data_IF_933613049133
#
_entry.id   IF_933613049133
#
_cell.length_a   1.000
_cell.length_b   1.000
_cell.length_c   1.000
_cell.angle_alpha   90.00
_cell.angle_beta   90.00
_cell.angle_gamma   90.00
#
_symmetry.space_group_name_H-M   'P 1'
#
loop_
_entity.id
_entity.type
_entity.pdbx_description
1 polymer ?
#
# COMPACT_ATOMS: atom_id res chain seq x y z
N UNK A 1 18.35 2.86 7.24
CA UNK A 1 17.56 3.72 6.50
C UNK A 1 17.11 2.62 5.07
N UNK A 2 16.13 2.46 5.32
CA UNK A 2 14.79 2.00 4.23
C UNK A 2 14.60 2.91 3.26
N UNK A 3 15.12 2.73 2.11
CA UNK A 3 14.67 3.22 0.82
C UNK A 3 12.87 4.03 0.98
N UNK A 4 13.03 5.29 1.04
CA UNK A 4 11.92 5.90 1.33
C UNK A 4 11.26 5.33 -0.36
N UNK A 5 9.79 4.93 -0.35
CA UNK A 5 9.08 4.47 -1.49
C UNK A 5 8.91 5.76 -2.05
N UNK A 6 9.35 6.16 -3.25
CA UNK A 6 9.41 7.42 -3.61
C UNK A 6 8.06 7.13 -4.59
N UNK A 7 6.88 8.07 -4.39
CA UNK A 7 5.52 8.42 -5.30
C UNK A 7 6.09 7.63 -6.86
N UNK A 8 5.67 7.14 -7.29
CA UNK A 8 5.95 6.51 -9.17
C UNK A 8 5.00 7.85 -9.95
N UNK A 9 5.89 8.85 -10.29
CA UNK A 9 5.03 9.62 -11.61
C UNK A 9 4.87 8.77 -12.95
N UNK A 10 3.26 8.80 -13.31
CA UNK A 10 3.29 8.87 -14.68
C UNK A 10 3.12 9.57 -16.10
N UNK A 11 4.38 9.26 -16.41
CA UNK A 11 4.89 10.50 -17.51
C UNK A 11 3.89 10.92 -18.68
N UNK A 12 3.43 11.63 -18.61
CA UNK A 12 2.74 11.85 -20.47
C UNK A 12 3.11 11.75 -21.72
N UNK A 13 4.51 11.52 -21.64
CA UNK A 13 5.17 11.38 -23.04
C UNK A 13 4.99 10.66 -23.72
N UNK A 14 4.67 9.07 -23.15
CA UNK A 14 4.12 7.83 -23.10
C UNK A 14 2.86 7.68 -24.51
N UNK A 15 2.42 8.88 -24.59
CA UNK A 15 1.04 8.62 -25.24
C UNK A 15 0.82 9.45 -26.44
N UNK A 16 1.62 10.06 -27.30
CA UNK A 16 1.37 11.41 -28.26
C UNK A 16 2.58 10.86 -29.31
N UNK A 17 2.76 9.27 -29.37
CA UNK A 17 3.48 9.03 -30.93
C UNK A 17 1.80 8.70 -31.66
N UNK A 18 1.27 9.42 -32.24
CA UNK A 18 0.30 9.20 -33.62
C UNK A 18 1.32 10.34 -34.53
N UNK A 19 1.08 10.12 -35.32
CA UNK A 19 1.68 10.76 -36.52
C UNK A 19 0.82 11.50 -37.47
N UNK A 20 1.23 13.06 -36.73
CA UNK A 20 0.85 14.40 -36.88
C UNK A 20 0.56 14.05 -38.63
N UNK A 21 -0.71 13.79 -38.88
CA UNK A 21 -1.14 14.35 -40.22
C UNK A 21 -1.75 15.89 -39.75
N UNK A 22 -1.14 16.96 -40.31
CA UNK A 22 -1.40 18.43 -40.61
C UNK A 22 -2.43 18.58 -41.56
N UNK A 23 -3.80 18.46 -41.40
CA UNK A 23 -4.83 19.04 -41.83
C UNK A 23 -5.42 20.86 -41.12
N UNK A 24 -5.20 21.90 -41.91
CA UNK A 24 -5.20 23.27 -41.27
C UNK A 24 -6.18 23.69 -41.48
N UNK A 25 -6.65 24.66 -41.03
CA UNK A 25 -7.69 26.46 -41.04
C UNK A 25 -9.36 26.03 -40.84
N UNK A 26 -9.37 26.93 -39.51
CA UNK A 26 -10.12 28.00 -39.50
C UNK A 26 -11.92 27.36 -39.16
N UNK A 27 -12.88 27.85 -38.21
CA UNK A 27 -13.12 29.25 -37.24
C UNK A 27 -14.10 29.10 -36.64
N UNK A 28 -14.70 30.09 -35.91
CA UNK A 28 -15.44 30.42 -35.01
C UNK A 28 -16.65 29.37 -34.80
N UNK A 29 -16.73 29.27 -32.78
CA UNK A 29 -17.62 30.34 -32.26
C UNK A 29 -18.98 29.92 -31.89
N UNK A 30 -19.64 29.58 -31.14
CA UNK A 30 -20.90 29.68 -29.91
C UNK A 30 -20.95 28.71 -29.24
N UNK A 31 -20.57 28.63 -27.81
CA UNK A 31 -21.36 29.08 -26.62
C UNK A 31 -23.43 28.93 -27.26
N UNK A 32 -23.73 27.76 -26.22
CA UNK A 32 -24.61 28.03 -25.79
C UNK A 32 -24.63 26.96 -24.35
N UNK A 33 -25.27 27.34 -23.86
CA UNK A 33 -25.53 26.73 -22.39
C UNK A 33 -27.17 26.10 -22.28
N UNK A 34 -27.32 24.92 -21.48
CA UNK A 34 -28.63 24.72 -20.94
C UNK A 34 -28.59 23.81 -20.08
N UNK A 35 -29.07 24.05 -18.86
CA UNK A 35 -29.12 23.26 -17.45
C UNK A 35 -30.43 22.22 -17.75
N UNK A 36 -30.64 21.30 -17.05
CA UNK A 36 -31.90 20.72 -16.14
C UNK A 36 -32.00 19.53 -15.89
N UNK A 37 -31.70 18.80 -15.07
CA UNK A 37 -32.56 18.71 -13.54
C UNK A 37 -33.06 17.21 -13.98
N UNK A 38 -32.43 16.31 -13.22
CA UNK A 38 -33.73 15.48 -12.70
C UNK A 38 -34.95 15.12 -12.27
N UNK A 39 -35.47 14.23 -11.72
CA UNK A 39 -36.79 14.03 -10.51
C UNK A 39 -36.73 12.94 -9.75
N UNK A 40 -36.95 12.88 -8.53
CA UNK A 40 -37.16 11.90 -7.60
C UNK A 40 -37.85 11.06 -7.68
N UNK A 41 -37.57 9.87 -7.18
CA UNK A 41 -38.07 8.66 -5.67
C UNK A 41 -39.40 8.01 -6.17
N UNK A 42 -39.29 6.89 -5.60
CA UNK A 42 -40.84 6.10 -5.84
C UNK A 42 -40.37 5.40 -4.22
N UNK A 43 -40.81 5.52 -3.21
CA UNK A 43 -40.36 4.83 -1.68
C UNK A 43 -41.62 3.29 -2.08
N UNK A 44 -41.40 2.18 -2.05
CA UNK A 44 -41.94 1.58 -1.11
C UNK A 44 -41.46 0.39 0.20
N UNK A 45 -42.57 0.31 1.07
CA UNK A 45 -41.97 -0.04 2.25
C UNK A 45 -42.32 -1.77 3.13
N UNK A 46 -41.50 -2.10 3.86
CA UNK A 46 -41.96 -2.93 5.01
C UNK A 46 -41.96 -4.19 5.05
N UNK A 47 -41.51 -5.39 5.73
CA UNK A 47 -41.88 -6.59 6.24
C UNK A 47 -42.68 -7.62 5.76
N UNK A 48 -41.94 -9.01 6.20
CA UNK A 48 -41.90 -9.32 7.48
C UNK A 48 -40.88 -10.65 7.24
N UNK A 49 -40.55 -11.40 8.44
CA UNK A 49 -40.09 -12.42 9.44
C UNK A 49 -39.13 -13.47 9.37
N UNK A 50 -37.56 -13.36 9.80
CA UNK A 50 -37.35 -14.31 10.88
C UNK A 50 -37.75 -15.60 10.50
N UNK A 51 -36.48 -16.90 10.28
CA UNK A 51 -35.96 -17.79 11.12
C UNK A 51 -34.56 -18.31 11.18
N UNK A 52 -33.89 -18.34 12.58
CA UNK A 52 -33.04 -18.83 13.28
C UNK A 52 -32.94 -20.44 13.27
N UNK A 53 -32.05 -20.85 12.39
CA UNK A 53 -31.52 -22.68 13.35
C UNK A 53 -29.86 -21.89 13.68
N UNK A 54 -29.75 -22.36 14.81
CA UNK A 54 -28.97 -22.93 15.18
C UNK A 54 -28.26 -24.47 14.82
N UNK A 55 -26.60 -24.45 14.74
CA UNK A 55 -26.16 -25.76 14.95
C UNK A 55 -24.29 -25.45 15.37
N UNK A 56 -24.38 -25.64 16.72
CA UNK A 56 -23.02 -26.01 17.01
C UNK A 56 -22.80 -27.52 16.73
N UNK A 57 -21.80 -27.41 16.32
CA UNK A 57 -21.37 -28.85 16.32
C UNK A 57 -19.42 -28.93 17.50
N UNK A 58 -19.40 -29.11 18.05
CA UNK A 58 -17.45 -29.22 18.45
C UNK A 58 -17.22 -30.64 18.62
N UNK A 59 -15.80 -30.87 18.65
CA UNK A 59 -14.91 -31.97 19.19
C UNK A 59 -14.53 -32.73 17.26
N UNK A 60 -13.02 -33.26 17.24
CA UNK A 60 -11.71 -33.16 18.09
C UNK A 60 -10.55 -33.47 17.04
N UNK A 61 -9.89 -34.10 17.13
CA UNK A 61 -8.62 -33.89 17.05
C UNK A 61 -7.80 -34.79 15.89
N UNK A 62 -7.06 -34.54 14.72
CA UNK A 62 -6.26 -35.38 14.08
C UNK A 62 -5.39 -34.57 13.50
N UNK A 63 -4.10 -35.32 14.31
CA UNK A 63 -3.08 -35.57 13.95
C UNK A 63 -2.24 -35.60 12.67
N UNK A 64 -0.91 -34.53 13.04
CA UNK A 64 0.63 -34.47 12.11
C UNK A 64 0.46 -35.85 10.97
N UNK A 65 0.68 -35.15 9.45
CA UNK A 65 1.31 -36.39 8.70
C UNK A 65 1.41 -35.40 7.20
N UNK A 66 2.58 -34.41 7.24
CA UNK A 66 3.05 -33.70 6.10
C UNK A 66 4.39 -33.64 6.34
N UNK A 67 5.35 -34.88 6.46
CA UNK A 67 6.49 -34.50 6.17
C UNK A 67 7.03 -35.65 5.13
N UNK A 68 6.40 -36.37 4.20
CA UNK A 68 7.11 -37.65 3.07
C UNK A 68 7.59 -36.70 2.00
N UNK A 69 6.75 -35.71 1.60
CA UNK A 69 6.94 -34.88 0.01
C UNK A 69 7.88 -34.04 0.32
N UNK A 70 8.04 -33.21 1.39
CA UNK A 70 9.42 -32.46 1.34
C UNK A 70 10.84 -33.14 1.27
N UNK A 71 10.79 -34.59 2.18
CA UNK A 71 11.88 -34.94 2.00
C UNK A 71 12.16 -35.48 1.09
N UNK A 72 11.04 -36.17 0.27
CA UNK A 72 11.56 -36.90 -0.99
C UNK A 72 11.65 -35.70 -1.72
N UNK A 73 11.67 -34.36 -2.02
CA UNK A 73 11.93 -33.68 -2.70
C UNK A 73 13.48 -32.86 -2.59
N UNK A 74 13.57 -32.65 -1.95
CA UNK A 74 15.19 -32.31 -1.05
C UNK A 74 16.29 -33.65 -1.30
N UNK A 75 15.79 -35.09 -1.04
CA UNK A 75 16.25 -36.49 -1.75
C UNK A 75 16.96 -36.11 -3.26
N UNK A 76 15.52 -35.71 -4.09
CA UNK A 76 15.79 -35.91 -5.33
C UNK A 76 16.99 -34.66 -5.59
N UNK A 77 16.63 -33.68 -4.87
CA UNK A 77 17.86 -32.48 -5.49
C UNK A 77 18.61 -33.06 -5.06
N UNK A 78 19.54 -33.31 -3.64
CA UNK A 78 20.36 -33.85 -3.65
C UNK A 78 21.18 -34.97 -4.44
N UNK A 79 20.20 -36.24 -4.83
CA UNK A 79 20.91 -36.70 -5.91
C UNK A 79 21.38 -36.18 -7.55
N UNK A 80 20.34 -35.58 -7.82
CA UNK A 80 20.59 -34.46 -8.99
C UNK A 80 21.89 -33.91 -8.58
N UNK A 81 22.24 -33.44 -7.79
CA UNK A 81 23.66 -32.18 -7.66
C UNK A 81 24.67 -33.04 -7.51
N UNK A 82 24.51 -34.56 -6.69
CA UNK A 82 25.52 -35.58 -6.73
C UNK A 82 25.71 -36.04 -7.64
N UNK A 83 24.24 -36.31 -8.86
CA UNK A 83 24.70 -36.79 -9.90
C UNK A 83 25.42 -35.83 -10.98
N UNK A 84 25.36 -34.67 -10.97
CA UNK A 84 26.28 -33.36 -11.52
C UNK A 84 27.76 -32.94 -11.47
N UNK A 85 28.23 -33.40 -10.16
CA UNK A 85 29.24 -33.64 -9.59
C UNK A 85 30.57 -35.23 -10.34
N UNK A 86 29.56 -35.74 -10.01
CA UNK A 86 30.12 -37.65 -10.16
C UNK A 86 30.13 -37.75 -11.69
N UNK A 87 29.69 -37.12 -12.83
CA UNK A 87 29.44 -37.51 -14.60
C UNK A 87 30.18 -36.45 -15.38
N UNK A 88 31.84 -36.35 -15.73
CA UNK A 88 32.44 -36.06 -17.11
C UNK A 88 31.79 -36.17 -18.20
N UNK A 89 30.80 -35.35 -17.87
CA UNK A 89 29.83 -35.54 -19.33
C UNK A 89 30.21 -34.52 -20.08
N UNK A 90 29.54 -33.53 -20.91
CA UNK A 90 30.38 -32.37 -21.87
C UNK A 90 29.19 -31.39 -21.66
N UNK A 91 29.77 -30.09 -21.22
CA UNK A 91 29.32 -28.72 -20.73
C UNK A 91 27.83 -28.48 -21.34
N UNK A 92 27.77 -28.74 -22.42
CA UNK A 92 26.33 -28.71 -23.47
C UNK A 92 25.08 -29.42 -22.54
N UNK A 93 25.60 -30.45 -22.70
CA UNK A 93 23.96 -31.91 -21.90
C UNK A 93 24.10 -31.29 -20.62
N UNK A 94 24.94 -30.70 -19.14
CA UNK A 94 24.65 -30.47 -18.57
C UNK A 94 23.45 -29.10 -18.30
N UNK A 95 23.57 -28.19 -19.15
CA UNK A 95 22.86 -27.19 -19.23
C UNK A 95 21.40 -27.56 -19.73
N UNK A 96 21.33 -28.86 -20.72
CA UNK A 96 19.99 -28.93 -21.44
C UNK A 96 19.13 -29.90 -20.14
N UNK A 97 19.90 -30.52 -19.34
CA UNK A 97 19.37 -31.91 -18.19
C UNK A 97 19.30 -30.96 -17.57
N UNK A 98 19.90 -29.28 -16.64
CA UNK A 98 19.04 -27.85 -16.44
C UNK A 98 17.92 -27.64 -16.23
N UNK A 99 17.88 -27.65 -17.74
CA UNK A 99 16.56 -26.73 -18.45
C UNK A 99 15.43 -27.41 -18.34
N UNK A 100 15.58 -28.95 -18.65
CA UNK A 100 14.52 -30.20 -18.23
C UNK A 100 13.99 -30.20 -17.08
N UNK A 101 15.11 -29.83 -15.76
CA UNK A 101 14.70 -30.30 -14.23
C UNK A 101 13.92 -29.10 -14.15
N UNK A 102 14.35 -27.82 -14.24
CA UNK A 102 13.69 -26.75 -14.10
C UNK A 102 12.19 -26.65 -14.64
N UNK A 103 12.15 -26.82 -16.01
CA UNK A 103 10.53 -27.11 -16.38
C UNK A 103 9.93 -28.11 -16.07
N UNK A 104 10.53 -29.26 -15.83
CA UNK A 104 9.82 -29.63 -14.80
C UNK A 104 8.90 -29.42 -13.20
N UNK A 105 10.31 -28.89 -12.34
CA UNK A 105 9.75 -28.04 -11.39
C UNK A 105 8.68 -27.29 -11.77
N UNK A 106 8.51 -25.99 -12.92
CA UNK A 106 8.00 -25.29 -12.71
C UNK A 106 6.51 -25.87 -12.76
N UNK A 107 6.26 -26.94 -14.20
CA UNK A 107 5.25 -28.00 -14.18
C UNK A 107 4.71 -28.13 -12.88
N UNK A 108 5.16 -28.60 -12.05
CA UNK A 108 4.92 -29.39 -10.74
C UNK A 108 4.06 -27.76 -9.79
N UNK A 109 5.18 -27.06 -9.96
CA UNK A 109 4.73 -25.59 -8.96
C UNK A 109 3.55 -24.99 -9.50
N UNK A 110 2.88 -24.93 -10.57
CA UNK A 110 2.14 -24.59 -11.15
C UNK A 110 0.55 -25.32 -11.19
N UNK A 111 0.74 -26.45 -10.83
CA UNK A 111 -0.58 -27.65 -10.21
C UNK A 111 -0.12 -27.45 -8.84
N UNK A 112 0.12 -27.35 -8.12
CA UNK A 112 0.00 -27.48 -6.29
C UNK A 112 0.07 -25.81 -5.42
N UNK A 113 -0.27 -24.90 -6.39
CA UNK A 113 -0.15 -23.14 -6.30
C UNK A 113 -0.60 -22.85 -4.88
N UNK A 114 -1.33 -23.10 -4.40
CA UNK A 114 -1.86 -23.92 -2.58
C UNK A 114 -1.15 -24.52 -1.59
N UNK A 115 -0.28 -25.52 -2.15
CA UNK A 115 0.75 -26.15 -0.86
C UNK A 115 2.19 -24.99 -1.30
N UNK A 116 2.39 -24.56 -2.64
CA UNK A 116 3.53 -23.80 -2.51
C UNK A 116 3.42 -22.40 -1.76
N UNK A 117 2.26 -22.01 -2.12
CA UNK A 117 1.88 -20.69 -1.02
C UNK A 117 2.09 -20.81 0.14
N UNK A 118 1.45 -22.13 0.83
CA UNK A 118 1.54 -22.21 2.22
C UNK A 118 3.29 -22.67 2.97
N UNK A 119 3.97 -23.57 2.01
CA UNK A 119 5.15 -23.93 2.39
C UNK A 119 6.28 -22.37 1.96
N UNK A 120 6.03 -21.47 0.97
CA UNK A 120 6.84 -20.30 1.13
C UNK A 120 6.40 -19.55 2.34
N UNK A 121 5.02 -19.43 2.77
CA UNK A 121 4.66 -18.57 3.96
C UNK A 121 5.34 -18.82 6.02
N UNK A 122 5.19 -20.41 5.16
CA UNK A 122 6.12 -21.43 6.68
C UNK A 122 7.80 -21.09 6.28
N UNK A 123 8.40 -21.08 4.93
CA UNK A 123 10.06 -21.02 5.15
C UNK A 123 10.07 -19.38 5.63
N UNK A 124 9.03 -18.30 5.18
CA UNK A 124 9.05 -16.85 4.86
C UNK A 124 8.90 -16.84 6.70
N UNK A 125 7.94 -17.70 7.34
CA UNK A 125 8.56 -17.25 9.03
C UNK A 125 9.38 -17.93 9.76
N UNK A 126 9.77 -19.20 8.96
CA UNK A 126 11.07 -19.41 9.88
C UNK A 126 12.46 -18.75 9.37
N UNK A 127 12.29 -18.06 7.74
CA UNK A 127 13.45 -16.52 7.81
C UNK A 127 13.36 -15.59 8.73
N UNK A 128 11.61 -15.06 8.86
CA UNK A 128 11.65 -13.80 9.91
C UNK A 128 12.09 -14.71 11.06
N UNK A 129 12.03 -15.71 11.82
CA UNK A 129 11.89 -16.34 13.32
C UNK A 129 13.54 -16.45 13.35
N UNK A 130 14.31 -16.47 12.58
CA UNK A 130 15.90 -17.18 12.13
C UNK A 130 16.36 -15.07 11.71
N UNK A 131 16.00 -14.36 10.90
CA UNK A 131 15.80 -12.74 11.17
C UNK A 131 15.77 -12.50 11.86
N UNK A 132 15.01 -12.58 13.07
CA UNK A 132 14.66 -12.18 14.24
C UNK A 132 15.84 -12.30 15.10
N UNK A 133 16.61 -14.06 15.06
CA UNK A 133 17.56 -14.29 16.03
C UNK A 133 18.80 -13.29 15.48
N UNK A 134 19.16 -13.26 13.91
CA UNK A 134 20.02 -12.61 13.36
C UNK A 134 20.18 -11.02 13.84
N UNK A 135 18.82 -10.42 13.67
CA UNK A 135 18.86 -8.72 13.87
C UNK A 135 19.31 -8.57 15.36
N UNK A 136 18.78 -9.40 16.01
CA UNK A 136 19.13 -9.48 17.78
C UNK A 136 20.90 -9.78 18.32
N UNK A 137 21.36 -9.82 17.44
CA UNK A 137 22.81 -10.05 18.03
C UNK A 137 23.71 -8.99 17.91
N UNK A 138 23.00 -7.72 18.42
CA UNK A 138 24.35 -6.65 19.06
C UNK A 138 23.80 -6.04 19.82
N UNK A 139 25.26 -5.85 20.72
CA UNK A 139 25.58 -5.90 22.09
C UNK A 139 24.31 -4.67 22.66
N UNK A 140 23.63 -5.30 23.64
CA UNK A 140 22.64 -3.79 24.31
C UNK A 140 23.35 -3.95 25.32
N UNK A 141 23.75 -2.34 24.67
CA UNK A 141 24.63 -1.19 26.25
C UNK A 141 23.25 -1.36 26.68
N UNK A 142 23.04 -0.86 28.43
CA UNK A 142 22.01 -1.03 29.36
C UNK A 142 21.61 0.68 29.13
N UNK A 143 20.12 0.67 28.62
CA UNK A 143 19.51 2.25 28.57
C UNK A 143 19.41 2.60 29.85
N UNK A 144 19.99 3.87 30.40
CA UNK A 144 19.66 4.54 31.72
C UNK A 144 18.55 4.80 31.47
N UNK A 145 17.38 4.24 31.75
CA UNK A 145 16.12 4.42 32.66
C UNK A 145 15.79 5.30 33.79
N UNK A 146 15.20 6.35 33.71
CA UNK A 146 14.52 7.33 35.02
C UNK A 146 13.54 6.69 35.26
N UNK A 147 13.22 5.95 35.82
CA UNK A 147 11.91 5.82 36.13
C UNK A 147 11.66 5.90 37.94
N UNK A 148 10.80 7.07 38.28
CA UNK A 148 11.08 7.31 39.57
C UNK A 148 9.52 7.41 39.98
N UNK A 149 9.11 6.51 41.05
CA UNK A 149 8.03 6.35 41.87
C UNK A 149 7.57 5.00 41.93
N UNK A 150 8.83 4.18 43.07
CA UNK A 150 8.93 3.11 43.68
C UNK A 150 8.70 3.12 44.93
N UNK A 151 7.52 3.54 45.88
CA UNK A 151 7.42 3.44 47.03
C UNK A 151 7.86 2.09 47.82
N UNK A 152 8.70 2.40 48.99
CA UNK A 152 9.93 1.67 50.06
C UNK A 152 8.64 1.96 51.34
N UNK A 153 7.58 1.06 50.70
CA UNK A 153 6.65 0.70 52.32
C UNK A 153 5.60 1.60 52.91
N UNK A 154 4.13 0.84 52.76
CA UNK A 154 3.30 0.76 53.41
C UNK A 154 2.34 -0.46 52.80
N UNK A 155 1.75 -1.18 53.33
CA UNK A 155 0.69 -2.45 53.08
C UNK A 155 -0.69 -1.13 52.87
N UNK A 156 -1.12 -1.00 51.93
CA UNK A 156 -2.97 -0.11 51.76
C UNK A 156 -3.34 -0.97 50.31
N UNK A 157 -4.10 -2.27 50.65
CA UNK A 157 -4.76 -2.41 49.50
C UNK A 157 -5.38 -1.26 48.70
N UNK A 158 -5.28 -0.80 47.45
CA UNK A 158 -6.30 -0.26 46.65
C UNK A 158 -6.67 -1.02 44.87
N UNK A 159 -7.51 -0.78 44.95
CA UNK A 159 -7.34 -1.43 43.56
C UNK A 159 -6.19 -1.13 42.65
N UNK A 160 -5.89 -2.08 41.88
CA UNK A 160 -4.92 -2.14 40.82
C UNK A 160 -5.47 -0.88 39.29
N UNK A 161 -5.15 0.44 40.21
CA UNK A 161 -5.03 1.28 38.94
C UNK A 161 -4.42 1.28 38.01
N UNK A 162 -3.85 0.79 36.93
CA UNK A 162 -2.69 0.42 36.05
C UNK A 162 -1.73 1.74 36.76
N UNK A 163 -0.53 1.92 37.11
CA UNK A 163 0.71 2.12 37.69
C UNK A 163 1.08 2.78 36.02
N UNK A 164 0.81 4.04 35.78
CA UNK A 164 1.20 4.73 34.86
C UNK A 164 2.46 5.36 35.13
N UNK A 165 3.22 5.04 34.51
CA UNK A 165 4.53 6.38 34.95
C UNK A 165 4.98 7.00 34.33
N UNK A 166 5.10 8.63 34.52
CA UNK A 166 5.59 9.36 33.77
C UNK A 166 7.04 9.66 33.38
N UNK A 167 7.73 9.14 32.54
CA UNK A 167 9.19 9.59 32.55
C UNK A 167 10.28 9.78 31.53
N UNK A 168 11.79 9.72 31.79
CA UNK A 168 12.78 10.11 30.55
C UNK A 168 13.53 8.98 30.53
N UNK A 169 13.18 7.89 29.26
CA UNK A 169 14.36 7.29 28.98
C UNK A 169 15.37 7.75 27.79
N UNK A 170 16.68 7.67 28.32
CA UNK A 170 17.55 8.04 27.18
C UNK A 170 18.42 6.93 26.67
N UNK A 171 18.24 6.58 25.25
CA UNK A 171 19.05 5.37 24.83
C UNK A 171 20.54 5.67 24.30
N UNK A 172 21.18 4.76 24.19
CA UNK A 172 22.74 4.78 24.86
C UNK A 172 22.79 5.11 22.60
N UNK A 173 21.87 5.47 21.53
CA UNK A 173 21.95 5.93 20.78
C UNK A 173 21.66 7.29 20.13
N UNK A 174 21.61 7.69 21.41
CA UNK A 174 21.42 9.32 21.67
C UNK A 174 19.89 9.76 21.17
N UNK A 175 19.05 8.91 20.94
CA UNK A 175 17.83 8.57 20.65
C UNK A 175 17.05 9.07 22.72
N UNK A 176 15.91 9.07 22.44
CA UNK A 176 15.07 9.46 23.72
C UNK A 176 13.66 9.43 23.45
N UNK A 177 12.78 8.89 24.71
CA UNK A 177 11.74 9.11 25.11
C UNK A 177 11.26 9.84 26.19
N UNK A 178 9.88 10.32 25.90
CA UNK A 178 8.93 11.24 26.97
C UNK A 178 7.70 11.47 27.40
N UNK A 179 7.91 10.07 28.47
CA UNK A 179 6.06 9.77 28.55
C UNK A 179 5.59 9.01 29.46
N UNK A 180 4.61 8.08 28.92
CA UNK A 180 3.87 7.50 29.91
C UNK A 180 4.74 5.98 29.60
N UNK A 181 5.07 5.43 30.80
CA UNK A 181 5.43 3.73 30.87
C UNK A 181 4.48 2.96 31.70
N UNK A 182 4.22 1.41 31.57
CA UNK A 182 3.69 0.28 31.85
C UNK A 182 4.62 -0.79 32.06
N UNK A 183 4.85 -1.17 33.37
CA UNK A 183 5.93 -2.06 33.42
C UNK A 183 7.23 -2.00 32.63
N UNK A 184 8.21 -1.37 32.85
CA UNK A 184 9.54 -0.54 32.57
C UNK A 184 9.31 -0.75 31.02
N UNK A 185 8.40 -0.59 30.13
CA UNK A 185 7.89 -0.01 28.45
C UNK A 185 7.18 1.42 28.46
N UNK A 186 7.70 1.45 27.28
CA UNK A 186 6.59 2.69 26.75
C UNK A 186 5.65 2.34 26.56
N UNK A 187 4.20 2.83 26.74
CA UNK A 187 3.09 2.51 26.91
C UNK A 187 2.29 3.99 27.14
N UNK A 188 1.08 4.01 26.66
CA UNK A 188 0.25 5.45 26.40
C UNK A 188 1.13 6.43 26.09
N UNK A 189 0.73 7.34 26.37
CA UNK A 189 1.02 8.83 25.66
C UNK A 189 2.56 8.84 25.26
N UNK A 190 3.27 9.51 24.23
CA UNK A 190 4.94 10.20 24.99
C UNK A 190 5.41 10.19 23.08
N UNK A 191 6.33 11.26 23.70
CA UNK A 191 7.39 11.76 22.31
C UNK A 191 8.62 10.83 22.31
N UNK A 192 8.74 10.47 20.89
CA UNK A 192 10.23 10.00 21.33
C UNK A 192 11.14 11.07 19.68
N UNK A 193 11.95 11.24 20.01
CA UNK A 193 13.01 11.88 19.52
C UNK A 193 14.19 11.07 19.21
N UNK A 194 14.08 11.06 17.69
CA UNK A 194 15.40 10.29 17.11
C UNK A 194 16.55 11.43 16.99
N UNK A 195 17.67 10.80 17.24
CA UNK A 195 18.76 11.80 17.42
C UNK A 195 19.15 11.92 15.81
N UNK A 196 18.97 13.47 15.75
CA UNK A 196 19.07 14.32 14.30
C UNK A 196 17.99 13.65 13.08
N UNK A 197 17.35 12.37 13.22
CA UNK A 197 16.73 11.73 12.31
C UNK A 197 14.82 11.94 12.10
N UNK A 198 14.52 12.88 13.27
CA UNK A 198 13.01 13.63 13.04
C UNK A 198 12.55 12.99 15.27
N UNK A 199 11.21 12.74 15.00
CA UNK A 199 10.27 12.61 16.11
C UNK A 199 9.39 11.91 15.73
N UNK A 200 8.73 11.12 16.41
CA UNK A 200 7.15 10.71 16.63
C UNK A 200 6.83 10.85 17.70
N UNK A 201 5.53 11.36 17.48
CA UNK A 201 4.28 11.91 19.13
C UNK A 201 3.39 11.38 18.69
N UNK A 202 2.84 10.28 19.59
CA UNK A 202 1.50 9.71 19.88
C UNK A 202 1.61 8.21 20.59
N UNK A 203 0.79 7.53 20.43
CA UNK A 203 0.56 6.35 21.82
C UNK A 203 1.23 5.32 20.93
N UNK A 204 1.15 4.96 22.08
CA UNK A 204 2.27 3.59 22.33
C UNK A 204 1.84 2.53 23.18
N UNK A 205 2.42 1.02 22.82
CA UNK A 205 1.82 0.05 23.26
C UNK A 205 3.28 -1.33 23.39
N UNK A 206 3.31 -1.25 24.37
CA UNK A 206 4.53 -2.35 24.97
C UNK A 206 5.93 -1.74 24.21
N UNK A 207 6.16 -0.44 23.92
CA UNK A 207 7.53 -0.13 23.67
C UNK A 207 7.69 0.14 22.05
N UNK A 208 6.09 -0.08 21.83
CA UNK A 208 5.98 0.40 20.02
C UNK A 208 4.84 1.05 19.81
N UNK A 209 5.10 1.90 18.73
CA UNK A 209 3.67 3.15 18.13
C UNK A 209 2.70 2.02 17.54
N UNK A 210 1.79 2.18 18.48
CA UNK A 210 0.25 1.60 18.20
C UNK A 210 -0.85 2.24 18.66
N UNK A 211 -2.33 2.53 17.90
CA UNK A 211 -2.50 3.71 17.92
C UNK A 211 -2.71 4.55 16.61
N UNK A 212 -2.88 5.69 17.39
CA UNK A 212 -2.86 7.25 16.35
C UNK A 212 -1.53 8.26 17.03
N UNK A 213 -0.84 8.11 15.52
CA UNK A 213 0.35 9.08 15.91
C UNK A 213 0.84 10.26 14.48
N UNK A 214 2.03 11.32 15.03
CA UNK A 214 2.98 11.35 14.07
C UNK A 214 3.61 11.47 14.15
N UNK A 215 4.61 11.16 13.21
CA UNK A 215 5.54 11.28 12.77
C UNK A 215 6.38 12.31 11.59
N UNK A 216 7.65 12.77 12.15
CA UNK A 216 8.25 13.84 11.48
C UNK A 216 9.26 13.83 10.98
N UNK A 217 10.03 13.52 10.07
CA UNK A 217 11.47 13.40 10.01
C UNK A 217 12.38 14.64 9.43
N UNK A 218 13.48 14.55 9.71
CA UNK A 218 14.35 15.73 9.61
C UNK A 218 14.67 16.00 8.21
N UNK A 219 14.14 16.02 7.11
CA UNK A 219 14.22 16.31 5.69
C UNK A 219 13.00 16.89 5.27
N UNK A 220 11.75 17.01 6.50
CA UNK A 220 10.69 17.42 6.56
C UNK A 220 9.39 16.72 5.82
N UNK A 221 9.56 15.46 5.60
CA UNK A 221 8.61 14.39 5.36
C UNK A 221 7.44 13.92 6.57
N UNK A 222 6.16 14.24 6.51
CA UNK A 222 5.18 14.39 8.01
C UNK A 222 4.76 13.15 7.45
N UNK A 223 4.04 12.21 8.40
CA UNK A 223 2.87 11.22 8.38
C UNK A 223 2.14 12.03 9.56
N UNK A 224 0.80 11.50 9.21
CA UNK A 224 0.00 11.71 10.40
C UNK A 224 -1.43 10.76 10.20
N UNK A 225 -1.39 9.66 11.01
CA UNK A 225 -2.54 8.25 10.88
C UNK A 225 -2.51 7.44 11.85
N UNK A 226 -2.91 6.41 11.34
CA UNK A 226 -2.64 5.10 12.24
C UNK A 226 -1.40 4.00 12.36
N UNK A 227 -0.91 3.92 13.15
CA UNK A 227 0.24 2.48 13.44
C UNK A 227 -0.06 1.42 14.11
N UNK A 228 0.34 0.43 14.11
CA UNK A 228 -0.17 -0.78 14.43
C UNK A 228 1.62 -1.31 14.79
N UNK A 229 1.90 -1.83 15.94
CA UNK A 229 3.08 -2.79 16.06
C UNK A 229 4.23 -2.00 15.41
N UNK A 230 4.13 -0.94 15.59
CA UNK A 230 5.24 0.14 14.69
C UNK A 230 5.06 0.22 13.50
N UNK A 231 4.53 -0.13 12.89
CA UNK A 231 3.58 -0.23 11.20
C UNK A 231 2.50 0.89 10.62
N UNK A 232 2.90 1.87 9.88
CA UNK A 232 1.48 2.86 9.66
C UNK A 232 1.10 1.89 8.97
N UNK A 233 -0.72 2.23 8.97
CA UNK A 233 -1.78 0.86 9.07
C UNK A 233 -2.77 1.59 9.09
N UNK A 234 -3.94 1.49 8.34
CA UNK A 234 -5.22 1.46 8.58
C UNK A 234 -5.70 2.98 7.51
N UNK A 235 -5.96 4.07 8.08
CA UNK A 235 -5.72 5.28 7.45
C UNK A 235 -4.83 6.08 8.02
N UNK A 236 -4.21 6.96 6.70
CA UNK A 236 -3.13 8.59 7.05
C UNK A 236 -2.84 8.66 5.95
N UNK A 237 -2.38 10.36 5.94
CA UNK A 237 -1.77 11.12 5.29
C UNK A 237 -0.09 11.28 5.48
N UNK A 238 0.40 10.89 3.97
CA UNK A 238 1.88 11.23 4.40
C UNK A 238 2.15 12.20 3.22
N UNK A 239 2.61 13.02 3.91
CA UNK A 239 3.32 14.35 2.91
C UNK A 239 5.00 14.45 2.80
N UNK A 240 5.19 14.05 1.79
CA UNK A 240 6.66 13.88 1.09
C UNK A 240 7.82 15.02 1.34
N UNK A 241 8.87 15.21 1.75
CA UNK A 241 9.57 16.52 1.56
C UNK A 241 9.94 16.93 0.37
N UNK A 242 9.83 16.10 -0.48
CA UNK A 242 9.72 16.85 -2.33
C UNK A 242 8.31 17.51 -2.15
N UNK A 243 7.02 17.61 -1.47
CA UNK A 243 6.04 18.27 -1.49
C UNK A 243 5.21 17.21 -2.10
N UNK A 244 5.69 16.31 -2.56
CA UNK A 244 4.27 15.21 -3.06
C UNK A 244 3.41 14.55 -1.53
N UNK A 245 2.05 13.93 -1.50
CA UNK A 245 1.16 13.92 -0.80
C UNK A 245 0.52 12.59 -0.96
N UNK A 246 0.49 11.45 -0.65
CA UNK A 246 0.07 10.48 -0.54
C UNK A 246 -1.51 10.54 1.07
N UNK A 247 -2.73 10.30 0.73
CA UNK A 247 -3.92 10.22 1.49
C UNK A 247 -5.00 8.82 1.36
N UNK A 248 -5.21 8.12 2.13
CA UNK A 248 -5.94 7.07 1.88
C UNK A 248 -5.58 5.84 3.14
N UNK A 249 -5.68 4.41 2.42
CA UNK A 249 -5.12 3.35 3.36
C UNK A 249 -4.35 2.73 3.48
N UNK A 250 -3.80 2.25 4.34
CA UNK A 250 -1.97 1.29 4.64
C UNK A 250 -2.27 0.30 5.26
N UNK A 251 -1.15 -0.55 4.80
CA UNK A 251 -1.00 -1.62 5.45
C UNK A 251 0.63 -2.09 5.12
N UNK A 252 0.85 -2.47 6.61
CA UNK A 252 2.24 -3.02 6.89
C UNK A 252 3.36 -1.77 6.56
N UNK A 253 3.29 -0.36 6.54
CA UNK A 253 3.83 0.93 6.29
C UNK A 253 3.86 0.76 4.32
N UNK A 254 3.17 0.08 3.94
CA UNK A 254 3.02 0.68 2.64
C UNK A 254 1.64 1.44 2.38
N UNK A 255 1.45 1.94 1.14
CA UNK A 255 0.15 2.53 0.64
C UNK A 255 -0.47 1.06 0.01
N UNK A 256 -1.71 1.02 0.29
CA UNK A 256 -2.67 -0.32 0.20
C UNK A 256 -4.20 0.48 0.16
N UNK A 257 -5.13 -0.53 -0.75
CA UNK A 257 -6.69 -0.52 -0.81
C UNK A 257 -6.49 1.14 -1.73
N UNK A 258 -7.49 2.20 -1.05
CA UNK A 258 -7.63 2.96 -2.28
C UNK A 258 -7.13 4.37 -1.53
N UNK A 259 -7.08 5.03 -2.69
CA UNK A 259 -5.84 6.52 -2.04
C UNK A 259 -5.86 7.17 -2.48
N UNK A 260 -5.15 8.86 -2.61
CA UNK A 260 -5.49 9.46 -3.37
C UNK A 260 -3.72 10.27 -3.14
N UNK A 261 -3.08 10.18 -4.73
CA UNK A 261 -2.10 10.93 -4.42
C UNK A 261 -1.72 12.23 -5.19
N UNK A 262 -1.51 13.37 -4.68
CA UNK A 262 -0.96 14.22 -4.98
C UNK A 262 0.42 14.77 -5.65
N UNK A 263 1.28 15.11 -6.89
CA UNK A 263 2.04 15.36 -6.82
C UNK A 263 2.11 17.03 -6.86
N UNK A 264 3.88 17.60 -6.46
CA UNK A 264 4.06 18.84 -6.47
C UNK A 264 4.06 19.74 -8.48
N UNK A 265 3.55 18.44 -8.84
CA UNK A 265 3.51 19.31 -10.57
C UNK A 265 2.12 19.59 -10.42
N UNK A 266 0.94 19.30 -9.93
CA UNK A 266 -0.56 19.45 -9.59
C UNK A 266 -1.33 18.26 -10.40
N UNK A 267 -0.50 17.14 -10.73
CA UNK A 267 -0.80 15.55 -11.24
C UNK A 267 -1.40 15.19 -10.33
N UNK A 268 -2.37 14.38 -10.21
CA UNK A 268 -2.62 13.47 -9.20
C UNK A 268 -3.52 12.21 -9.82
N UNK A 269 -3.51 11.57 -9.04
CA UNK A 269 -4.03 10.17 -8.79
C UNK A 269 -5.10 9.81 -8.03
N UNK A 270 -6.19 9.25 -8.23
CA UNK A 270 -7.48 8.62 -7.14
C UNK A 270 -7.31 7.19 -7.49
N UNK A 271 -7.60 6.10 -7.08
CA UNK A 271 -7.54 4.91 -7.20
C UNK A 271 -7.13 3.92 -5.73
N UNK A 272 -6.75 2.41 -6.69
CA UNK A 272 -6.17 1.67 -6.08
C UNK A 272 -4.65 1.45 -5.79
N UNK A 273 -4.05 0.49 -4.87
CA UNK A 273 -2.44 1.01 -4.65
C UNK A 273 -2.88 -0.66 -3.87
N UNK A 274 -1.82 -1.55 -4.19
CA UNK A 274 -1.03 -2.80 -3.98
C UNK A 274 0.03 -2.63 -3.55
N UNK A 275 1.04 -2.50 -2.07
CA UNK A 275 2.37 -2.72 -1.97
C UNK A 275 3.12 -1.23 -2.26
N UNK A 276 2.48 -0.44 -2.28
CA UNK A 276 3.23 0.72 -2.27
C UNK A 276 2.84 1.71 -3.58
N UNK A 277 2.15 0.72 -4.97
CA UNK A 277 2.26 1.04 -6.20
C UNK A 277 0.78 0.78 -6.74
N UNK A 278 0.88 1.51 -7.52
CA UNK A 278 -0.52 1.92 -8.45
C UNK A 278 -1.04 0.40 -8.99
N UNK A 279 -2.34 -0.08 -8.78
CA UNK A 279 -2.84 -1.75 -9.15
C UNK A 279 -4.34 -1.55 -9.28
N UNK A 280 -5.26 -2.23 -9.72
CA UNK A 280 -6.17 -2.04 -9.96
C UNK A 280 -7.08 -1.31 -11.08
N UNK A 281 -8.14 -0.27 -10.25
CA UNK A 281 -9.04 0.77 -10.98
C UNK A 281 -8.30 2.47 -10.39
N UNK A 282 -8.26 3.11 -10.94
CA UNK A 282 -7.78 4.20 -10.80
C UNK A 282 -8.41 5.28 -12.10
N UNK A 283 -7.68 7.00 -11.36
CA UNK A 283 -8.23 7.70 -12.37
C UNK A 283 -6.92 8.48 -12.05
N UNK A 284 -6.49 9.14 -13.03
CA UNK A 284 -5.36 9.92 -13.28
C UNK A 284 -5.73 11.00 -13.92
N UNK A 285 -5.05 12.06 -13.42
CA UNK A 285 -5.24 14.02 -13.79
C UNK A 285 -3.75 14.21 -14.03
N UNK A 286 -3.20 14.55 -15.22
CA UNK A 286 -1.51 14.39 -15.65
C UNK A 286 -1.77 16.19 -15.64
N UNK A 287 -0.39 17.17 -15.38
CA UNK A 287 -0.66 18.28 -15.04
C UNK A 287 -0.86 19.26 -16.84
N UNK A 288 -0.69 18.29 -17.91
CA UNK A 288 -0.62 18.90 -19.11
C UNK A 288 -2.08 19.23 -19.66
N UNK A 289 -2.90 18.50 -18.50
CA UNK A 289 -4.29 18.39 -18.73
C UNK A 289 -4.95 16.82 -18.78
N UNK A 290 -4.44 15.94 -19.73
CA UNK A 290 -4.79 15.26 -19.76
C UNK A 290 -5.59 14.03 -19.17
N UNK A 291 -6.21 13.35 -18.90
CA UNK A 291 -6.92 12.14 -17.99
C UNK A 291 -7.13 11.13 -18.56
N UNK A 292 -6.66 9.79 -17.12
CA UNK A 292 -7.11 8.48 -17.75
C UNK A 292 -8.13 8.47 -17.04
N UNK A 293 -8.34 6.98 -16.98
CA UNK A 293 -9.48 6.66 -16.21
C UNK A 293 -9.96 5.05 -16.72
N UNK A 294 -9.14 4.09 -15.65
CA UNK A 294 -9.17 2.81 -15.81
C UNK A 294 -8.26 1.69 -15.07
N UNK A 295 -7.79 0.46 -15.87
CA UNK A 295 -6.58 -0.20 -15.16
C UNK A 295 -5.92 0.17 -14.71
N UNK A 296 -4.91 -0.44 -13.74
CA UNK A 296 -3.46 -0.20 -13.59
C UNK A 296 -2.87 -1.60 -13.10
N UNK A 297 -1.57 -2.01 -13.30
CA UNK A 297 -1.05 -3.09 -12.78
C UNK A 297 0.43 -2.42 -12.68
N UNK A 298 1.22 -2.04 -11.44
CA UNK A 298 2.75 -2.04 -10.98
C UNK A 298 3.23 -0.89 -11.51
N UNK A 299 2.39 0.57 -10.78
CA UNK A 299 2.38 1.80 -11.33
C UNK A 299 1.93 2.30 -13.21
N UNK A 300 1.67 1.31 -13.89
CA UNK A 300 1.58 1.25 -14.95
C UNK A 300 0.22 0.72 -15.88
N UNK A 301 -0.08 1.93 -16.67
CA UNK A 301 -2.05 1.73 -17.40
C UNK A 301 -1.68 0.42 -17.96
N UNK A 302 -2.58 -0.81 -17.72
CA UNK A 302 -3.02 -1.70 -18.08
C UNK A 302 -3.99 -2.29 -17.93
N UNK A 303 -4.76 -3.56 -18.89
CA UNK A 303 -5.84 -3.63 -18.86
C UNK A 303 -6.85 -2.91 -19.86
N UNK A 304 -7.78 -2.52 -19.60
CA UNK A 304 -8.51 -1.47 -19.88
C UNK A 304 -9.05 0.08 -19.62
N UNK A 305 -9.17 0.98 -20.64
CA UNK A 305 -9.44 2.29 -20.06
C UNK A 305 -9.42 3.27 -21.01
N UNK A 306 -9.99 4.51 -20.47
CA UNK A 306 -10.62 5.94 -21.34
C UNK A 306 -9.38 7.06 -20.89
N UNK A 307 -8.90 7.42 -22.24
CA UNK A 307 -8.05 8.39 -22.31
C UNK A 307 -8.43 9.33 -23.03
N UNK A 308 -8.28 10.75 -21.93
CA UNK A 308 -8.80 11.86 -22.53
C UNK A 308 -7.99 13.07 -22.36
N UNK A 309 -7.06 13.59 -24.12
CA UNK A 309 -6.49 13.98 -24.03
C UNK A 309 -6.81 15.61 -23.85
N UNK A 310 -6.59 16.26 -23.71
CA UNK A 310 -6.41 18.45 -23.39
C UNK A 310 -6.38 18.34 -24.98
N UNK A 311 -6.25 18.35 -25.77
CA UNK A 311 -6.36 18.59 -27.58
C UNK A 311 -7.83 18.25 -27.62
N UNK A 312 -8.80 17.32 -26.57
CA UNK A 312 -10.17 17.16 -26.90
C UNK A 312 -9.86 15.71 -27.70
N UNK A 313 -8.88 14.95 -28.02
CA UNK A 313 -9.36 13.92 -28.69
C UNK A 313 -9.43 12.33 -27.19
N UNK A 314 -9.94 11.64 -27.85
CA UNK A 314 -10.44 10.60 -26.84
C UNK A 314 -9.43 9.20 -27.33
N UNK A 315 -9.12 8.40 -26.69
CA UNK A 315 -8.67 6.64 -26.52
C UNK A 315 -9.32 5.75 -25.53
N UNK A 316 -10.63 5.29 -26.30
CA UNK A 316 -11.09 4.14 -25.58
C UNK A 316 -10.94 2.77 -25.83
N UNK A 317 -10.00 1.97 -25.13
CA UNK A 317 -9.97 0.51 -25.37
C UNK A 317 -9.02 -0.16 -24.35
N UNK A 318 -7.96 -1.19 -25.09
CA UNK A 318 -6.88 -2.08 -24.71
C UNK A 318 -5.53 -1.56 -24.38
N UNK A 319 -4.67 -1.43 -23.09
CA UNK A 319 -3.78 -1.17 -22.40
C UNK A 319 -3.02 -2.01 -22.56
N UNK A 320 -1.28 -1.97 -22.54
CA UNK A 320 0.00 -3.05 -22.12
C UNK A 320 0.94 -1.58 -21.66
N UNK A 321 0.75 -2.17 -20.07
CA UNK A 321 2.25 -1.19 -19.93
C UNK A 321 2.99 0.31 -20.42
N UNK A 322 1.19 1.05 -20.35
CA UNK A 322 1.45 2.09 -20.85
C UNK A 322 1.23 2.94 -21.67
N UNK A 323 1.53 1.70 -22.79
CA UNK A 323 0.71 1.71 -24.49
C UNK A 323 -0.69 1.30 -24.53
N UNK A 324 -1.11 1.92 -25.67
CA UNK A 324 -2.08 1.31 -26.60
C UNK A 324 -1.47 -0.01 -27.06
N UNK A 325 -2.78 -1.17 -26.82
CA UNK A 325 -2.40 -2.28 -27.91
C UNK A 325 -3.59 -2.96 -27.72
N UNK A 326 -3.76 -3.96 -28.02
CA UNK A 326 -5.23 -4.63 -28.55
C UNK A 326 -6.22 -3.63 -28.97
N UNK A 327 -7.52 -4.27 -29.46
CA UNK A 327 -8.24 -3.09 -29.89
C UNK A 327 -8.56 -2.23 -29.37
N UNK A 328 -9.20 -0.96 -30.05
CA UNK A 328 -9.53 0.11 -29.48
C UNK A 328 -9.97 1.01 -30.01
N UNK A 329 -11.03 2.30 -29.79
CA UNK A 329 -11.17 2.95 -30.55
C UNK A 329 -10.65 4.90 -30.09
N UNK A 330 -10.48 5.14 -31.43
CA UNK A 330 -9.55 6.85 -31.22
C UNK A 330 -10.68 7.75 -31.91
N UNK A 331 -10.84 8.45 -31.08
CA UNK A 331 -12.22 9.80 -31.52
C UNK A 331 -10.89 11.00 -31.63
N UNK A 332 -11.20 11.70 -33.40
CA UNK A 332 -10.63 12.98 -33.02
C UNK A 332 -11.48 14.24 -32.26
N UNK A 333 -10.70 15.12 -32.00
CA UNK A 333 -11.63 16.51 -31.43
C UNK A 333 -13.18 16.71 -32.59
N UNK A 334 -12.80 16.46 -34.00
CA UNK A 334 -13.72 17.20 -35.17
C UNK A 334 -14.81 15.90 -34.86
N UNK A 335 -14.71 14.72 -34.04
CA UNK A 335 -15.65 13.62 -34.09
C UNK A 335 -14.77 12.26 -35.18
N UNK A 336 -14.09 12.54 -35.69
CA UNK A 336 -13.68 11.43 -36.70
C UNK A 336 -13.57 10.44 -35.87
N UNK A 337 -13.53 9.21 -36.42
CA UNK A 337 -13.24 8.36 -35.02
C UNK A 337 -12.02 6.95 -36.33
N UNK A 338 -10.94 6.72 -35.53
CA UNK A 338 -9.95 5.21 -36.30
C UNK A 338 -10.48 4.47 -35.46
N UNK A 339 -11.03 3.03 -35.00
CA UNK A 339 -11.27 1.84 -34.44
C UNK A 339 -10.21 0.58 -35.84
N UNK A 340 -9.99 -0.03 -34.70
CA UNK A 340 -8.99 -1.34 -35.06
C UNK A 340 -8.32 -1.72 -34.01
N UNK A 341 -7.01 -2.81 -34.45
CA UNK A 341 -5.96 -3.09 -33.28
C UNK A 341 -4.91 -2.75 -33.24
N UNK A 342 -4.33 -2.06 -32.25
CA UNK A 342 -3.03 -1.05 -31.90
C UNK A 342 -1.74 -1.98 -31.35
N UNK A 343 -1.07 -2.01 -31.92
CA UNK A 343 -0.04 -2.10 -31.18
C UNK A 343 1.22 -1.23 -30.41
N UNK A 344 1.47 -0.95 -29.17
CA UNK A 344 2.70 0.01 -28.83
C UNK A 344 2.45 1.22 -28.96
N UNK A 345 1.15 1.98 -29.48
CA UNK A 345 0.58 2.83 -30.28
C UNK A 345 0.64 3.19 -31.63
N UNK A 346 1.02 1.99 -32.53
CA UNK A 346 1.03 2.26 -33.79
C UNK A 346 -0.24 1.05 -34.57
N UNK A 347 -0.87 2.27 -35.47
CA UNK A 347 -2.88 1.28 -35.71
C UNK A 347 -1.92 0.72 -36.76
N UNK A 348 -2.59 -0.70 -36.45
CA UNK A 348 -2.10 -2.00 -37.15
C UNK A 348 -3.01 -2.25 -38.34
N UNK A 349 -4.27 -2.42 -38.12
CA UNK A 349 -5.23 -2.79 -38.67
C UNK A 349 -6.78 -1.86 -38.71
N UNK A 350 -7.39 -1.48 -39.54
CA UNK A 350 -8.05 -0.68 -39.94
C UNK A 350 -9.21 -1.70 -39.64
N UNK A 351 -10.55 -1.25 -38.75
CA UNK A 351 -11.72 -2.05 -38.60
C UNK A 351 -12.62 -0.92 -38.30
N UNK A 352 -14.20 -1.55 -38.94
CA UNK A 352 -15.05 -0.85 -38.70
C UNK A 352 -15.61 -0.28 -36.98
N UNK A 353 -16.32 0.60 -36.50
CA UNK A 353 -16.38 0.66 -35.22
C UNK A 353 -17.22 -0.45 -34.82
N UNK A 354 -18.71 -1.08 -35.97
CA UNK A 354 -18.94 -1.59 -35.05
C UNK A 354 -18.86 -3.24 -35.75
N UNK A 355 -16.96 -3.44 -35.56
CA UNK A 355 -16.43 -4.53 -35.16
C UNK A 355 -16.54 -5.24 -33.64
N UNK A 356 -16.79 -6.60 -33.28
CA UNK A 356 -17.38 -7.17 -32.68
C UNK A 356 -15.79 -6.99 -31.70
N UNK A 357 -15.58 -7.05 -31.83
CA UNK A 357 -13.73 -7.20 -31.49
C UNK A 357 -13.60 -5.56 -30.73
N UNK A 358 -13.72 -4.44 -31.79
CA UNK A 358 -13.51 -3.66 -31.19
C UNK A 358 -14.69 -2.94 -29.82
N UNK A 359 -15.98 -3.14 -30.28
CA UNK A 359 -17.12 -3.16 -29.35
C UNK A 359 -17.06 -3.32 -28.51
N UNK A 360 -16.50 -4.60 -27.54
CA UNK A 360 -16.40 -5.25 -26.83
C UNK A 360 -14.92 -4.49 -26.47
N UNK A 361 -14.07 -4.20 -26.94
CA UNK A 361 -12.88 -3.36 -26.45
C UNK A 361 -13.35 -1.83 -25.97
N UNK A 362 -13.98 -1.03 -26.52
CA UNK A 362 -14.27 0.09 -26.24
C UNK A 362 -15.68 0.63 -24.90
N UNK A 363 -16.64 -0.91 -24.98
CA UNK A 363 -17.33 -0.77 -23.85
C UNK A 363 -16.62 -1.54 -22.48
N UNK A 364 -15.98 -2.61 -22.85
CA UNK A 364 -15.07 -2.73 -21.46
C UNK A 364 -14.20 -1.57 -21.33
N UNK A 365 -13.49 -0.84 -21.89
CA UNK A 365 -13.05 0.56 -21.20
C UNK A 365 -13.96 1.68 -20.65
N UNK A 366 -14.74 1.68 -21.21
CA UNK A 366 -15.72 2.58 -20.68
C UNK A 366 -16.32 1.81 -19.02
N UNK A 367 -17.31 1.11 -18.93
CA UNK A 367 -17.09 0.03 -17.83
C UNK A 367 -16.02 0.18 -16.81
N UNK A 368 -14.55 -0.28 -17.30
CA UNK A 368 -13.09 0.37 -16.22
C UNK A 368 -13.24 1.16 -15.92
N UNK A 369 -13.40 2.37 -16.61
CA UNK A 369 -13.43 3.82 -16.51
C UNK A 369 -14.61 4.46 -15.07
N UNK A 370 -15.65 4.34 -15.83
CA UNK A 370 -16.93 4.07 -14.40
C UNK A 370 -16.78 3.52 -13.60
N UNK A 371 -15.79 2.63 -13.60
CA UNK A 371 -15.56 1.57 -11.90
C UNK A 371 -14.76 2.41 -11.67
N UNK A 372 -13.94 3.47 -11.79
CA UNK A 372 -12.95 3.61 -11.62
C UNK A 372 -13.31 5.17 -10.65
N UNK A 373 -14.06 6.02 -11.75
CA UNK A 373 -14.56 6.96 -11.56
C UNK A 373 -15.69 6.54 -9.84
N UNK A 374 -16.25 5.65 -9.78
CA UNK A 374 -17.46 5.33 -8.78
C UNK A 374 -16.76 4.89 -7.40
N UNK A 375 -15.23 4.62 -7.58
CA UNK A 375 -14.79 3.62 -6.15
C UNK A 375 -14.32 4.63 -4.91
N UNK A 376 -14.74 3.46 -4.10
CA UNK A 376 -14.83 3.79 -2.78
C UNK A 376 -14.36 5.10 -2.40
N UNK A 377 -14.89 5.96 -1.46
CA UNK A 377 -13.91 7.23 -1.07
C UNK A 377 -13.68 7.08 0.55
N UNK A 378 -12.60 7.45 0.69
CA UNK A 378 -11.77 7.65 1.61
C UNK A 378 -11.71 8.58 2.77
N UNK A 379 -11.78 9.69 2.01
CA UNK A 379 -11.67 11.44 2.49
C UNK A 379 -12.06 11.03 4.04
N UNK A 380 -12.84 10.44 4.35
CA UNK A 380 -14.15 10.53 5.66
C UNK A 380 -13.44 9.96 6.71
N UNK A 381 -12.55 9.00 6.12
CA UNK A 381 -11.99 7.61 7.51
C UNK A 381 -10.42 8.52 7.04
N UNK A 382 -10.07 9.36 6.31
CA UNK A 382 -8.70 10.13 6.40
C UNK A 382 -8.60 10.57 7.45
N UNK A 383 -9.48 11.87 7.25
CA UNK A 383 -9.82 12.81 8.53
C UNK A 383 -10.06 12.51 9.56
N UNK A 384 -10.93 11.55 9.87
CA UNK A 384 -11.22 10.79 11.43
C UNK A 384 -9.53 10.12 11.30
N UNK A 385 -8.64 9.90 11.01
CA UNK A 385 -7.85 9.23 11.55
C UNK A 385 -6.44 10.42 11.87
N UNK A 386 -6.83 11.37 10.68
CA UNK A 386 -5.57 12.42 11.08
C UNK A 386 -6.15 13.56 12.04
N UNK A 387 -7.40 13.49 12.48
CA UNK A 387 -7.82 14.14 13.77
C UNK A 387 -7.59 13.52 15.10
N UNK A 388 -7.69 12.19 15.29
CA UNK A 388 -7.28 11.68 16.41
C UNK A 388 -5.56 11.72 16.37
N UNK A 389 -5.00 11.72 15.11
CA UNK A 389 -3.40 11.70 15.24
C UNK A 389 -2.76 12.78 15.94
N UNK A 390 -3.54 13.78 15.53
CA UNK A 390 -3.26 15.32 16.26
C UNK A 390 -4.18 15.39 17.45
N UNK A 391 -4.84 15.04 18.03
CA UNK A 391 -5.51 14.42 19.65
C UNK A 391 -4.19 13.87 20.16
N UNK A 392 -4.10 12.72 19.36
CA UNK A 392 -2.74 11.72 20.23
C UNK A 392 -1.49 12.64 20.16
N UNK A 393 -0.75 13.05 19.32
CA UNK A 393 0.37 13.62 19.35
C UNK A 393 0.24 15.43 20.64
N UNK A 394 -0.73 16.12 20.97
CA UNK A 394 -0.86 16.45 21.78
C UNK A 394 -1.34 16.21 23.36
N UNK A 395 -2.11 15.28 23.45
CA UNK A 395 -1.50 14.31 24.35
C UNK A 395 -0.13 13.60 25.07
N UNK A 396 0.35 13.36 23.98
CA UNK A 396 1.92 12.69 23.88
C UNK A 396 2.65 13.94 24.09
N UNK A 397 2.79 15.28 23.65
CA UNK A 397 3.41 16.01 24.09
C UNK A 397 3.20 16.89 25.53
N UNK A 398 2.26 16.70 26.39
CA UNK A 398 1.36 17.02 27.73
C UNK A 398 2.21 16.05 28.64
N UNK A 399 2.38 14.44 27.92
CA UNK A 399 2.74 13.48 28.98
C UNK A 399 4.60 13.99 28.43
N UNK A 400 4.84 14.19 27.40
CA UNK A 400 6.38 14.56 27.92
C UNK A 400 6.63 15.39 28.56
N UNK A 401 5.80 16.88 28.76
CA UNK A 401 6.11 18.23 29.25
C UNK A 401 6.00 17.31 31.31
N UNK A 402 5.17 16.96 31.44
CA UNK A 402 4.70 16.35 32.99
C UNK A 402 6.12 15.34 33.09
N UNK A 403 6.47 14.02 32.06
CA UNK A 403 7.24 13.84 32.40
C UNK A 403 8.92 14.33 32.93
N UNK A 404 9.30 15.77 32.48
CA UNK A 404 10.14 16.37 32.20
C UNK A 404 10.21 17.03 33.83
N UNK A 405 8.85 17.31 33.81
CA UNK A 405 8.65 18.23 34.83
C UNK A 405 9.12 17.62 36.39
N UNK A 406 8.39 16.44 36.57
CA UNK A 406 8.32 15.33 37.28
C UNK A 406 10.05 14.64 37.80
N UNK A 407 10.68 14.84 36.54
CA UNK A 407 12.57 14.86 36.88
C UNK A 407 13.03 15.83 37.45
N UNK A 408 12.39 16.84 37.18
CA UNK A 408 13.17 18.43 37.72
C UNK A 408 12.86 18.94 39.30
N UNK A 409 11.92 18.45 39.53
CA UNK A 409 10.79 19.00 41.25
C UNK A 409 11.88 17.97 41.91
N UNK A 410 11.95 16.25 41.56
CA UNK A 410 12.70 15.44 42.49
C UNK A 410 13.90 16.02 42.59
N UNK A 411 14.66 16.35 41.60
CA UNK A 411 16.24 17.24 41.39
C UNK A 411 16.80 18.18 42.69
N UNK A 412 15.10 18.99 43.01
CA UNK A 412 15.68 19.98 43.72
C UNK A 412 15.05 19.80 45.33
N UNK A 413 15.03 18.19 45.10
CA UNK A 413 14.83 18.14 47.20
C UNK A 413 15.94 17.36 47.14
N UNK A 414 16.94 17.12 46.13
CA UNK A 414 18.20 16.32 46.99
C UNK A 414 19.24 17.74 46.87
#
# INVERSE_FOLDING_TARGET
MEGQAKLTRTPSLLLRSSPTVRSSVNSFSSIEEAELQAPATASLSDDDLRKKTHSRVCSGPRSFLFFPTLVISLLSLLIFFSYFKTCEISTSEKFLLALIFIAVALFFAGKNKTFFHKSISLLKQLYDDNAKKHWFSKNRSKSVQWIIGGDSGSRREKNPKREVKEGVEIYSNGDYYEGEFHKGKCNGSGVYTYYENGRYEGDWIDGKYDGYGIESWGKGSKYRGQYRQGLRFGYGVYRFYTGDTYSGEWCNGHYHGVGFQTCKDGSCYIGEFKGGVKHGLGCYRFRNGDRYAGEYFGDKIHGFGVYHFANGHCYEGSWHEGRKKGYGMYTFRNGDTQSGEWDCGNHETRLTPQADSVLRAVQSARKAAEDAICLRRVDVQVNDAVMAANRAATAARVAAVKAVQNTIDDKSII
#
